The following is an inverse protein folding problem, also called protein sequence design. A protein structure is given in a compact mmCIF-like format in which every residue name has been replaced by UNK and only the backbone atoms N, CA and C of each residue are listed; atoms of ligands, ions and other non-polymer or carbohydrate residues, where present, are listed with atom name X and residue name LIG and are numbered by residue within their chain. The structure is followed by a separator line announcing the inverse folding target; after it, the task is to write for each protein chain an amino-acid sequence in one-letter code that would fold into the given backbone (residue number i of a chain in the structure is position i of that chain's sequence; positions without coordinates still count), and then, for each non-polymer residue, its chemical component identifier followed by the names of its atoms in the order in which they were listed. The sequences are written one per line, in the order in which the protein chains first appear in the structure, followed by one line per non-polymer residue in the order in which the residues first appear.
data_IF_937935313713
#
_entry.id   IF_937935313713
#
_cell.length_a   1.000
_cell.length_b   1.000
_cell.length_c   1.000
_cell.angle_alpha   90.00
_cell.angle_beta   90.00
_cell.angle_gamma   90.00
#
_symmetry.space_group_name_H-M   'P 1'
#
loop_
_entity.id
_entity.type
_entity.pdbx_description
1 polymer ?
#
# COMPACT_ATOMS: atom_id res chain seq x y z
N UNK A 1 -10.30 4.11 7.97
CA UNK A 1 -9.47 3.88 9.72
C UNK A 1 -8.06 2.35 8.77
N UNK A 2 -7.18 2.23 9.68
CA UNK A 2 -6.46 1.09 9.06
C UNK A 2 -7.75 -0.52 8.84
N UNK A 3 -7.47 -1.11 8.17
CA UNK A 3 -7.90 -2.41 7.74
C UNK A 3 -7.26 -3.41 7.07
N UNK A 4 -7.55 -4.89 7.34
CA UNK A 4 -6.82 -6.18 6.63
C UNK A 4 -7.56 -6.01 5.06
N UNK A 5 -6.89 -6.16 4.34
CA UNK A 5 -7.18 -6.16 2.86
C UNK A 5 -7.49 -7.95 2.89
N UNK A 6 -8.68 -8.10 2.07
CA UNK A 6 -9.66 -9.53 1.81
C UNK A 6 -8.78 -9.55 0.39
N UNK A 7 -7.87 -10.50 0.41
CA UNK A 7 -7.64 -11.35 -1.06
C UNK A 7 -8.52 -12.28 -1.63
N UNK A 8 -9.94 -12.60 -1.00
CA UNK A 8 -10.56 -13.71 -1.43
C UNK A 8 -11.85 -12.89 -1.44
N UNK A 9 -12.52 -12.12 -1.29
CA UNK A 9 -13.34 -10.57 -1.55
C UNK A 9 -12.64 -10.03 -1.89
N UNK A 10 -12.52 -9.50 -2.93
CA UNK A 10 -11.76 -8.45 -3.32
C UNK A 10 -12.95 -7.32 -3.35
N UNK A 11 -12.00 -6.03 -2.95
CA UNK A 11 -13.09 -4.82 -2.71
C UNK A 11 -12.18 -3.77 -3.30
N UNK A 12 -12.66 -2.43 -3.62
CA UNK A 12 -12.04 -1.38 -4.13
C UNK A 12 -12.45 -0.25 -2.97
N UNK A 13 -12.61 -0.72 -1.58
CA UNK A 13 -12.81 0.43 -0.81
C UNK A 13 -11.27 0.97 -0.58
N UNK A 14 -11.60 2.40 -0.34
CA UNK A 14 -10.05 2.97 -0.06
C UNK A 14 -9.55 3.58 -1.54
N UNK A 15 -10.25 3.26 -2.26
CA UNK A 15 -9.39 3.61 -4.19
C UNK A 15 -10.76 3.72 -4.44
N UNK A 16 -11.95 4.44 -4.35
CA UNK A 16 -12.75 4.47 -5.30
C UNK A 16 -13.11 5.88 -6.56
N UNK A 17 -11.65 6.74 -5.35
CA UNK A 17 -11.47 8.36 -6.80
C UNK A 17 -10.66 8.32 -7.33
N UNK A 18 -10.18 6.63 -7.88
CA UNK A 18 -9.22 6.16 -8.79
C UNK A 18 -10.15 5.82 -10.04
N UNK A 19 -9.62 6.27 -10.84
CA UNK A 19 -10.33 5.82 -12.36
C UNK A 19 -9.38 4.41 -12.74
N UNK A 20 -9.30 4.23 -11.88
CA UNK A 20 -8.44 2.55 -12.46
C UNK A 20 -8.98 1.42 -11.08
N UNK A 21 -9.82 2.17 -10.14
CA UNK A 21 -10.17 1.53 -8.85
C UNK A 21 -10.31 0.18 -8.87
N UNK A 22 -10.67 -0.92 -9.53
CA UNK A 22 -10.78 -2.38 -9.53
C UNK A 22 -9.82 -3.12 -10.08
N UNK A 23 -8.59 -2.33 -10.89
CA UNK A 23 -7.53 -2.85 -10.85
C UNK A 23 -6.41 -2.66 -10.05
N UNK A 24 -6.24 -1.46 -8.95
CA UNK A 24 -5.79 -1.10 -7.78
C UNK A 24 -5.89 -2.52 -6.86
N UNK A 25 -7.46 -2.57 -6.83
CA UNK A 25 -7.82 -3.41 -5.72
C UNK A 25 -7.49 -4.77 -6.26
N UNK A 26 -7.62 -5.58 -7.62
CA UNK A 26 -6.68 -6.71 -7.58
C UNK A 26 -5.25 -6.50 -7.65
N UNK A 27 -4.21 -5.87 -7.39
CA UNK A 27 -2.95 -5.27 -7.12
C UNK A 27 -3.25 -5.29 -5.73
N UNK A 28 -3.63 -4.90 -5.15
CA UNK A 28 -4.12 -4.68 -3.84
C UNK A 28 -3.96 -6.23 -2.82
N UNK A 29 -4.99 -6.84 -3.50
CA UNK A 29 -5.56 -8.43 -3.16
C UNK A 29 -4.39 -9.55 -3.25
N UNK A 30 -3.57 -8.97 -4.78
CA UNK A 30 -1.87 -9.94 -4.83
C UNK A 30 -0.79 -9.56 -3.83
N UNK A 31 -1.03 -8.35 -3.53
CA UNK A 31 0.18 -8.36 -2.36
C UNK A 31 -0.57 -8.70 -1.35
N UNK A 32 -1.67 -8.60 -0.80
CA UNK A 32 -2.39 -9.69 0.28
C UNK A 32 -2.03 -10.94 0.36
N UNK A 33 -2.29 -11.41 -0.75
CA UNK A 33 -2.25 -12.75 -0.67
C UNK A 33 -0.94 -13.41 -0.27
N UNK A 34 -0.05 -12.78 -1.13
CA UNK A 34 1.66 -12.93 -1.22
C UNK A 34 2.41 -12.87 0.24
N UNK A 35 1.89 -12.05 1.05
CA UNK A 35 2.18 -11.57 2.27
C UNK A 35 1.67 -12.85 3.76
N UNK A 36 0.69 -13.23 3.16
CA UNK A 36 -0.23 -14.16 3.61
C UNK A 36 0.52 -15.06 3.69
N UNK A 37 1.03 -16.32 1.98
CA UNK A 37 1.20 -16.92 1.95
C UNK A 37 2.64 -17.18 2.52
N UNK A 38 3.33 -16.23 2.12
CA UNK A 38 5.08 -16.18 2.29
C UNK A 38 5.44 -15.95 3.79
N UNK A 39 5.12 -15.14 4.62
CA UNK A 39 5.11 -14.74 5.82
C UNK A 39 4.19 -14.89 7.08
N UNK A 40 2.99 -15.42 6.81
CA UNK A 40 1.82 -15.50 7.24
C UNK A 40 1.02 -14.04 7.95
N UNK A 41 1.93 -12.92 7.27
CA UNK A 41 1.30 -11.93 7.54
C UNK A 41 0.18 -11.39 6.99
N UNK A 42 -0.68 -10.78 8.26
CA UNK A 42 -2.08 -10.25 7.32
C UNK A 42 -1.37 -8.81 7.30
N UNK A 43 -1.57 -8.83 5.74
CA UNK A 43 -1.66 -7.17 4.93
C UNK A 43 -2.53 -6.58 5.21
N UNK A 44 -2.30 -5.19 6.03
CA UNK A 44 -3.19 -4.02 6.54
C UNK A 44 -2.29 -2.74 5.68
N UNK A 45 -3.90 -1.90 5.73
CA UNK A 45 -3.67 -0.30 4.89
C UNK A 45 -4.30 0.46 5.27
N UNK A 46 -3.82 1.68 5.47
CA UNK A 46 -4.51 2.68 5.84
C UNK A 46 -4.59 4.15 4.80
N UNK A 47 -5.73 5.26 4.68
CA UNK A 47 -5.63 5.97 4.22
C UNK A 47 -4.05 6.88 3.82
N UNK A 48 -3.67 7.42 2.75
CA UNK A 48 -2.65 8.09 3.21
C UNK A 48 -2.90 9.37 3.83
N UNK A 49 -4.20 9.87 3.83
CA UNK A 49 -4.07 11.05 5.16
C UNK A 49 -3.48 10.91 6.44
N UNK A 50 -3.45 9.41 6.54
CA UNK A 50 -3.52 9.01 8.09
C UNK A 50 -1.36 8.86 7.93
N UNK A 51 -1.13 7.66 6.70
CA UNK A 51 0.45 7.45 6.53
C UNK A 51 0.99 8.71 5.81
N UNK A 52 0.95 9.72 6.08
CA UNK A 52 2.11 11.04 5.61
C UNK A 52 3.28 11.15 5.73
N UNK A 53 3.36 10.02 7.12
CA UNK A 53 5.02 9.92 7.82
C UNK A 53 5.44 8.72 6.88
N UNK A 54 4.97 8.15 6.31
CA UNK A 54 5.30 6.36 5.21
C UNK A 54 5.61 7.14 3.87
N UNK A 55 4.63 8.19 3.39
CA UNK A 55 4.65 8.69 2.75
C UNK A 55 5.82 9.30 1.97
N UNK A 56 5.59 10.28 2.79
CA UNK A 56 6.94 11.78 2.99
C UNK A 56 8.17 10.77 2.71
N UNK A 57 8.81 10.17 3.73
CA UNK A 57 10.27 9.09 3.44
C UNK A 57 9.96 8.32 2.21
N UNK A 58 8.98 7.46 1.21
CA UNK A 58 9.52 7.50 0.39
C UNK A 58 9.33 8.64 -0.56
N UNK A 59 8.41 9.30 -0.87
CA UNK A 59 8.86 10.30 -1.82
C UNK A 59 10.19 10.96 -1.52
N UNK A 60 10.75 11.28 -0.36
CA UNK A 60 12.19 11.98 -0.56
C UNK A 60 12.84 11.22 -0.92
N UNK A 61 13.48 9.81 -0.78
CA UNK A 61 14.23 8.89 -1.07
C UNK A 61 14.65 8.62 -2.48
N UNK A 62 13.20 8.47 -2.78
CA UNK A 62 12.73 8.61 -4.59
C UNK A 62 13.38 9.72 -4.99
N UNK A 63 13.24 10.84 -4.73
CA UNK A 63 13.73 12.26 -4.86
C UNK A 63 14.82 12.52 -5.18
N UNK A 64 15.82 12.18 -3.67
CA UNK A 64 16.76 12.42 -3.16
C UNK A 64 17.77 11.29 -3.88
N UNK A 65 17.70 9.84 -4.18
CA UNK A 65 18.53 9.35 -4.70
C UNK A 65 18.36 8.69 -6.08
N UNK A 66 17.44 8.99 -6.64
CA UNK A 66 17.10 8.79 -8.25
C UNK A 66 16.17 10.10 -8.58
N UNK A 67 15.91 10.92 -8.26
CA UNK A 67 15.38 12.55 -9.34
C UNK A 67 13.90 11.56 -9.51
N UNK A 68 12.95 11.01 -8.60
CA UNK A 68 11.76 10.14 -8.95
C UNK A 68 10.52 11.74 -8.04
N UNK A 69 9.70 11.25 -9.04
CA UNK A 69 8.43 12.15 -8.54
C UNK A 69 7.23 11.60 -8.84
N UNK A 70 6.42 11.03 -7.46
CA UNK A 70 5.62 10.16 -8.27
C UNK A 70 4.11 11.25 -8.47
N UNK A 71 3.63 11.33 -9.83
CA UNK A 71 2.62 12.45 -10.29
C UNK A 71 1.55 11.93 -9.79
N UNK A 72 1.09 10.70 -9.50
CA UNK A 72 -0.32 10.40 -9.13
C UNK A 72 -0.29 10.39 -7.33
N UNK A 73 -1.87 10.45 -6.96
CA UNK A 73 -1.87 10.90 -5.92
C UNK A 73 -1.96 9.39 -4.71
N UNK A 74 -1.13 9.41 -3.72
CA UNK A 74 -1.37 8.45 -2.75
C UNK A 74 -2.29 8.13 -2.63
N UNK A 75 -3.24 6.97 -2.45
CA UNK A 75 -4.86 6.81 -1.64
C UNK A 75 -4.59 6.23 -0.58
N UNK A 76 -4.10 5.09 -0.38
CA UNK A 76 -4.11 4.57 0.58
C UNK A 76 -2.23 3.60 0.90
N UNK A 77 -1.63 3.64 1.89
CA UNK A 77 0.15 2.78 2.27
C UNK A 77 -0.23 2.31 3.60
N UNK A 78 0.77 1.28 3.38
CA UNK A 78 0.72 0.49 4.09
C UNK A 78 2.82 0.48 4.94
N UNK A 79 2.77 0.18 5.99
CA UNK A 79 4.06 0.36 6.59
C UNK A 79 4.22 -0.77 7.62
N UNK A 80 4.97 -2.23 7.79
CA UNK A 80 5.25 -3.41 8.63
C UNK A 80 6.46 -4.12 8.38
N UNK A 81 6.75 -4.94 9.28
CA UNK A 81 8.27 -5.58 9.37
C UNK A 81 7.56 -7.08 9.35
N UNK A 82 8.46 -7.51 8.51
CA UNK A 82 8.11 -9.08 8.16
C UNK A 82 10.11 -9.59 8.31
N UNK A 83 9.82 -10.59 8.82
CA UNK A 83 11.46 -10.96 9.58
C UNK A 83 12.31 -9.74 9.56
N UNK A 84 13.40 -9.44 8.81
CA UNK A 84 14.41 -8.89 8.86
C UNK A 84 14.37 -7.40 8.00
N UNK A 85 13.04 -7.70 7.15
CA UNK A 85 12.60 -6.48 6.21
C UNK A 85 11.69 -5.47 6.67
N UNK A 86 12.23 -4.41 6.31
CA UNK A 86 11.15 -3.35 6.32
C UNK A 86 10.57 -2.99 5.24
N UNK A 87 9.41 -2.74 5.31
CA UNK A 87 7.83 -3.09 4.03
C UNK A 87 7.44 -0.97 4.05
N UNK A 88 7.64 -0.69 3.37
CA UNK A 88 6.51 0.53 3.39
C UNK A 88 6.51 1.41 1.86
#
# INVERSE_FOLDING_TARGET
MTYAVDFVNVSTVGLESSPVATSLAGLRANEARYFKNKYDHVFTVEPAAKAKKAIDWVHRILKEERDIAIASPPLEATSFQVENIRWT
#
